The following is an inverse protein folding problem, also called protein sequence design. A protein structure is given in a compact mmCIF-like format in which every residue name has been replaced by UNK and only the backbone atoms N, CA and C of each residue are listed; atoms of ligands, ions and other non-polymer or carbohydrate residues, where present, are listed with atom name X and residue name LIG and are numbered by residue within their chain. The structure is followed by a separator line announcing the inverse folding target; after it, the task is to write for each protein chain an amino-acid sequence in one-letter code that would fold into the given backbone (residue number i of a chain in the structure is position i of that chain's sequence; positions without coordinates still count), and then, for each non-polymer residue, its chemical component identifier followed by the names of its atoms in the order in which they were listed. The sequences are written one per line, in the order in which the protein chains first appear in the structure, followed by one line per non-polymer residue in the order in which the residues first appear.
data_IF_939323097879
#
_entry.id   IF_939323097879
#
_cell.length_a   1.000
_cell.length_b   1.000
_cell.length_c   1.000
_cell.angle_alpha   90.00
_cell.angle_beta   90.00
_cell.angle_gamma   90.00
#
_symmetry.space_group_name_H-M   'P 1'
#
loop_
_entity.id
_entity.type
_entity.pdbx_description
1 polymer ?
#
# COMPACT_ATOMS: atom_id res chain seq x y z
N UNK A 1 -29.84 6.98 19.16
CA UNK A 1 -29.34 5.24 18.88
C UNK A 1 -28.80 5.16 18.05
N UNK A 2 -28.78 6.32 16.54
CA UNK A 2 -27.87 5.63 15.79
C UNK A 2 -26.32 5.70 16.00
N UNK A 3 -26.04 6.87 16.73
CA UNK A 3 -24.51 7.56 16.63
C UNK A 3 -23.91 6.96 17.99
N UNK A 4 -24.43 6.37 18.63
CA UNK A 4 -24.06 5.15 19.75
C UNK A 4 -23.89 3.96 19.12
N UNK A 5 -24.25 3.37 18.42
CA UNK A 5 -24.12 2.47 17.76
C UNK A 5 -22.70 2.33 16.78
N UNK A 6 -22.24 3.83 16.17
CA UNK A 6 -21.35 3.87 15.19
C UNK A 6 -20.20 4.09 16.01
N UNK A 7 -20.21 4.95 16.89
CA UNK A 7 -19.43 4.90 18.44
C UNK A 7 -19.07 3.17 18.95
N UNK A 8 -19.84 3.06 19.31
CA UNK A 8 -19.30 1.09 19.60
C UNK A 8 -18.61 0.46 18.26
N UNK A 9 -19.02 0.05 17.18
CA UNK A 9 -18.95 -0.44 16.12
C UNK A 9 -17.19 -0.37 15.57
N UNK A 10 -17.34 1.50 15.49
CA UNK A 10 -15.51 2.24 15.69
C UNK A 10 -14.80 1.65 16.54
N UNK A 11 -15.34 1.55 18.20
CA UNK A 11 -14.50 0.98 18.96
C UNK A 11 -14.20 -0.50 18.90
N UNK A 12 -15.30 -1.26 18.57
CA UNK A 12 -15.10 -2.77 18.65
C UNK A 12 -13.96 -2.68 17.34
N UNK A 13 -14.01 -2.13 16.11
CA UNK A 13 -13.28 -2.42 15.19
C UNK A 13 -11.61 -2.05 15.30
N UNK A 14 -11.59 -0.96 16.18
CA UNK A 14 -10.11 -0.33 16.49
C UNK A 14 -9.68 -1.39 17.91
N UNK A 15 -10.47 -2.16 18.21
CA UNK A 15 -9.59 -3.12 19.02
C UNK A 15 -9.42 -4.77 18.22
N UNK A 16 -10.15 -4.83 17.35
CA UNK A 16 -9.57 -6.44 16.53
C UNK A 16 -8.07 -5.42 15.83
N UNK A 17 -8.17 -4.24 15.20
CA UNK A 17 -7.06 -4.27 14.80
C UNK A 17 -5.89 -4.27 16.14
N UNK A 18 -6.16 -3.77 17.18
CA UNK A 18 -5.04 -3.76 18.34
C UNK A 18 -4.30 -5.29 18.07
N UNK A 19 -4.88 -6.48 18.23
CA UNK A 19 -4.97 -7.98 18.59
C UNK A 19 -3.84 -8.20 17.07
N UNK A 20 -3.74 -7.33 15.85
CA UNK A 20 -2.42 -7.96 15.12
C UNK A 20 -0.94 -6.75 15.49
N UNK A 21 0.40 -7.17 15.83
CA UNK A 21 1.18 -6.23 16.10
C UNK A 21 1.26 -5.10 14.97
N UNK A 22 0.87 -4.71 14.73
CA UNK A 22 1.14 -3.53 13.63
C UNK A 22 1.97 -2.09 13.44
N UNK A 23 2.85 -1.99 12.52
CA UNK A 23 3.49 -0.68 13.06
C UNK A 23 2.55 0.40 13.37
N UNK A 24 3.17 1.52 13.94
CA UNK A 24 2.95 2.13 14.42
C UNK A 24 2.11 3.50 13.45
N UNK A 25 1.21 3.83 13.88
CA UNK A 25 0.45 4.89 12.98
C UNK A 25 -0.19 5.98 13.51
N UNK A 26 -0.55 7.05 12.73
CA UNK A 26 -1.45 8.26 13.17
C UNK A 26 -3.34 7.49 13.48
N UNK A 27 -3.37 8.07 14.19
CA UNK A 27 -5.06 7.18 14.85
C UNK A 27 -5.98 8.04 13.14
N UNK A 28 -6.61 7.47 13.45
CA UNK A 28 -7.55 7.19 11.73
C UNK A 28 -8.82 7.44 12.28
N UNK A 29 -10.04 7.78 11.41
CA UNK A 29 -11.36 8.07 11.29
C UNK A 29 -12.19 6.35 11.45
N UNK A 30 -13.46 6.47 11.71
CA UNK A 30 -13.94 5.78 11.28
C UNK A 30 -14.34 5.19 9.58
N UNK A 31 -14.29 4.55 9.32
CA UNK A 31 -14.59 4.12 7.45
C UNK A 31 -13.80 4.84 7.24
N UNK A 32 -13.80 6.02 7.10
CA UNK A 32 -12.38 6.99 6.04
C UNK A 32 -10.90 6.95 6.36
N UNK A 33 -10.58 6.39 7.31
CA UNK A 33 -9.16 6.18 7.38
C UNK A 33 -8.38 7.50 7.76
N UNK A 34 -7.48 7.24 7.21
CA UNK A 34 -6.47 8.40 7.07
C UNK A 34 -6.64 9.48 6.20
N UNK A 35 -7.56 9.33 5.11
CA UNK A 35 -7.52 9.87 4.35
C UNK A 35 -7.96 11.74 4.57
N UNK A 36 -8.32 11.81 5.79
CA UNK A 36 -8.57 13.08 6.13
C UNK A 36 -7.00 14.12 6.05
N UNK A 37 -6.18 12.97 6.37
CA UNK A 37 -4.99 13.74 6.75
C UNK A 37 -4.00 14.18 5.21
N UNK A 38 -4.84 13.65 3.75
CA UNK A 38 -3.74 13.83 2.97
C UNK A 38 -4.92 14.99 1.94
N UNK A 39 -3.79 16.05 1.76
CA UNK A 39 -4.37 17.28 0.77
C UNK A 39 -3.94 16.94 -0.60
N UNK A 40 -3.22 18.33 -1.45
CA UNK A 40 -3.33 18.05 -2.45
C UNK A 40 -2.23 17.38 -2.84
N UNK A 41 -1.07 17.28 -1.92
CA UNK A 41 0.41 16.84 -2.36
C UNK A 41 0.57 15.22 -1.44
N UNK A 42 -0.47 14.41 -1.64
CA UNK A 42 -0.46 13.23 -0.50
C UNK A 42 1.12 13.07 0.26
N UNK A 43 1.80 12.39 -1.48
CA UNK A 43 3.63 12.48 -0.74
C UNK A 43 4.28 12.72 -0.13
N UNK A 44 4.18 14.60 0.24
CA UNK A 44 4.65 15.58 1.24
C UNK A 44 3.64 15.38 2.35
N UNK A 45 2.56 14.98 2.45
CA UNK A 45 1.92 15.06 3.86
C UNK A 45 2.53 13.77 4.41
N UNK A 46 2.31 12.38 3.49
CA UNK A 46 3.23 11.23 4.26
C UNK A 46 4.35 11.40 4.64
N UNK A 47 5.09 12.12 3.93
CA UNK A 47 6.43 12.35 4.52
C UNK A 47 6.40 13.65 6.16
N UNK A 48 5.64 14.35 6.02
CA UNK A 48 5.45 14.79 7.17
C UNK A 48 4.70 13.87 8.65
N UNK A 49 4.30 12.99 8.51
CA UNK A 49 3.39 11.98 8.98
C UNK A 49 4.46 11.06 9.54
N UNK A 50 5.05 10.28 8.49
CA UNK A 50 6.44 9.88 8.84
C UNK A 50 7.41 10.30 9.83
N UNK A 51 7.65 10.95 9.91
CA UNK A 51 8.91 12.02 10.50
C UNK A 51 8.41 12.27 12.15
N UNK A 52 7.08 11.87 12.35
CA UNK A 52 6.36 11.68 13.75
C UNK A 52 6.35 10.42 14.22
N UNK A 53 6.15 9.75 13.39
CA UNK A 53 5.43 8.34 13.53
C UNK A 53 6.54 7.57 13.35
N UNK A 54 7.49 7.76 12.47
CA UNK A 54 9.06 6.86 12.40
C UNK A 54 8.48 6.15 10.76
N UNK A 55 9.84 5.44 10.45
CA UNK A 55 9.99 5.25 9.21
C UNK A 55 9.17 3.77 8.34
N UNK A 56 8.60 3.41 9.25
CA UNK A 56 7.86 2.23 8.82
C UNK A 56 6.20 2.59 9.68
N UNK A 57 4.79 2.91 9.24
CA UNK A 57 3.79 3.07 9.81
C UNK A 57 2.44 2.46 9.04
N UNK A 58 1.44 2.38 10.15
CA UNK A 58 0.26 2.03 9.25
C UNK A 58 -0.63 3.01 8.83
N UNK A 59 -1.17 2.39 7.83
CA UNK A 59 -2.44 3.94 7.45
C UNK A 59 -3.44 3.11 6.45
N UNK A 60 -4.55 3.45 7.43
CA UNK A 60 -5.82 2.90 6.30
C UNK A 60 -5.75 4.24 5.32
N UNK A 61 -6.51 3.79 3.93
CA UNK A 61 -7.20 4.47 3.05
C UNK A 61 -8.28 4.20 2.66
N UNK A 62 -9.23 4.92 3.48
CA UNK A 62 -10.44 4.73 3.62
C UNK A 62 -10.95 3.12 4.49
N UNK A 63 -11.04 1.53 3.45
CA UNK A 63 -11.06 0.54 3.92
C UNK A 63 -9.97 -0.14 4.02
N UNK A 64 -8.76 0.57 3.10
CA UNK A 64 -7.64 -0.29 2.35
C UNK A 64 -6.98 -0.47 3.85
N UNK A 65 -6.36 -1.06 4.29
CA UNK A 65 -4.96 -1.22 5.08
C UNK A 65 -3.74 -0.74 4.25
N UNK A 66 -2.87 0.01 4.25
CA UNK A 66 -1.59 0.50 4.05
C UNK A 66 -0.25 0.14 5.14
N UNK A 67 0.70 -0.04 4.27
CA UNK A 67 1.65 -0.05 5.08
C UNK A 67 3.30 1.09 4.40
N UNK A 68 3.25 2.38 5.18
CA UNK A 68 3.78 3.30 4.45
C UNK A 68 5.43 3.27 4.82
N UNK A 69 6.24 3.23 3.83
CA UNK A 69 7.98 3.51 3.54
C UNK A 69 8.34 4.15 4.04
N UNK A 70 9.03 5.18 4.30
CA UNK A 70 9.43 6.88 4.15
C UNK A 70 11.29 6.93 4.99
N UNK A 71 11.90 5.87 4.83
CA UNK A 71 13.05 5.69 4.38
C UNK A 71 14.26 4.63 3.99
N UNK A 72 15.37 5.17 3.24
CA UNK A 72 16.23 3.94 2.60
C UNK A 72 16.25 2.96 3.16
N UNK A 73 16.77 2.81 4.42
CA UNK A 73 17.02 1.23 5.50
C UNK A 73 15.80 0.39 5.34
N UNK A 74 14.51 1.31 5.43
CA UNK A 74 13.32 0.50 5.44
C UNK A 74 13.10 0.00 4.20
N UNK A 75 13.23 0.83 3.09
CA UNK A 75 12.70 0.53 1.68
C UNK A 75 13.98 -0.84 1.12
N UNK A 76 15.08 -0.91 1.35
CA UNK A 76 15.95 -1.68 1.02
C UNK A 76 15.28 -3.13 2.23
N UNK A 77 14.60 -3.48 2.68
CA UNK A 77 13.79 -4.42 3.68
C UNK A 77 13.06 -4.74 2.30
N UNK A 78 11.65 -4.04 2.04
CA UNK A 78 10.71 -4.23 1.23
C UNK A 78 10.93 -4.36 -0.55
N UNK A 79 12.13 -3.82 -1.21
CA UNK A 79 12.23 -3.64 -2.34
C UNK A 79 13.46 -4.33 -2.64
N UNK A 80 14.54 -4.97 -1.61
CA UNK A 80 15.60 -6.23 -1.98
C UNK A 80 15.81 -7.31 -1.36
N UNK A 81 15.49 -6.75 0.30
CA UNK A 81 16.07 -8.47 1.17
C UNK A 81 14.87 -9.31 0.99
N UNK A 82 13.44 -8.90 0.67
CA UNK A 82 12.14 -9.11 0.95
C UNK A 82 11.20 -9.38 -0.03
N UNK A 83 11.87 -8.50 -1.61
CA UNK A 83 11.39 -8.15 -2.87
C UNK A 83 10.48 -9.01 -3.85
N UNK A 84 10.56 -10.31 -3.31
CA UNK A 84 9.99 -11.47 -3.80
C UNK A 84 8.51 -11.53 -2.80
N UNK A 85 8.33 -11.69 -1.97
CA UNK A 85 7.09 -11.37 -1.00
C UNK A 85 6.01 -10.10 -1.02
N UNK A 86 7.03 -9.00 -1.55
CA UNK A 86 6.21 -7.66 -2.40
C UNK A 86 6.24 -7.50 -3.94
N UNK A 87 6.47 -8.20 -4.15
CA UNK A 87 6.80 -8.51 -5.75
C UNK A 87 5.06 -7.88 -6.41
N UNK A 88 3.97 -8.86 -5.98
CA UNK A 88 2.70 -8.56 -6.49
C UNK A 88 2.41 -7.08 -6.04
N UNK A 89 1.38 -6.65 -7.20
CA UNK A 89 0.73 -5.71 -6.72
C UNK A 89 -1.10 -5.79 -6.81
N UNK A 90 -1.35 -5.87 -5.35
CA UNK A 90 -3.22 -5.33 -5.09
C UNK A 90 -3.86 -5.09 -6.15
N UNK A 91 -4.95 -5.93 -6.74
CA UNK A 91 -5.66 -5.88 -7.22
C UNK A 91 -6.32 -4.20 -7.38
N UNK A 92 -6.79 -3.71 -8.17
CA UNK A 92 -7.27 -2.24 -8.19
C UNK A 92 -8.37 -2.41 -9.44
N UNK A 93 -9.11 -1.92 -9.35
CA UNK A 93 -10.69 -1.91 -10.87
C UNK A 93 -9.73 -0.95 -11.72
N UNK A 94 -9.28 -0.12 -11.93
CA UNK A 94 -8.91 0.96 -12.55
C UNK A 94 -7.95 0.13 -13.52
N UNK A 95 -6.77 -0.57 -12.86
CA UNK A 95 -5.61 -1.68 -13.83
C UNK A 95 -6.86 -3.09 -14.57
N UNK A 96 -7.94 -3.53 -13.91
CA UNK A 96 -8.37 -4.52 -14.61
C UNK A 96 -9.04 -3.94 -16.07
N UNK A 97 -9.70 -2.95 -15.88
CA UNK A 97 -9.85 -2.18 -17.34
C UNK A 97 -9.02 -1.51 -17.94
N UNK A 98 -8.12 -0.70 -17.54
CA UNK A 98 -6.65 0.05 -18.47
C UNK A 98 -5.57 -0.77 -18.65
N UNK A 99 -5.54 -2.15 -17.53
CA UNK A 99 -4.02 -3.01 -18.02
C UNK A 99 -4.65 -4.33 -18.27
N UNK A 100 -5.06 -4.67 -19.04
CA UNK A 100 -5.96 -5.97 -19.93
C UNK A 100 -5.80 -7.16 -18.49
N UNK A 101 -6.81 -7.03 -17.72
CA UNK A 101 -7.17 -7.47 -16.42
C UNK A 101 -6.05 -7.37 -15.71
N UNK A 102 -4.62 -6.88 -15.44
CA UNK A 102 -3.91 -6.70 -14.98
C UNK A 102 -2.65 -7.75 -15.11
N UNK A 103 -2.43 -7.94 -16.83
CA UNK A 103 -1.80 -8.55 -17.42
C UNK A 103 -0.58 -8.32 -18.28
N UNK A 104 -0.35 -6.52 -17.62
CA UNK A 104 0.43 -5.91 -17.68
C UNK A 104 2.07 -6.17 -17.01
N UNK A 105 3.14 -5.52 -17.57
CA UNK A 105 4.40 -5.78 -16.55
C UNK A 105 3.81 -4.59 -15.16
N UNK A 106 3.65 -3.67 -15.57
CA UNK A 106 3.41 -2.66 -13.96
C UNK A 106 2.40 -3.19 -13.17
N UNK A 107 1.72 -4.14 -13.19
CA UNK A 107 0.18 -3.99 -12.42
C UNK A 107 0.10 -5.27 -12.10
N UNK A 108 0.44 -6.50 -12.84
CA UNK A 108 0.22 -7.50 -12.91
C UNK A 108 0.39 -8.49 -11.62
N UNK A 109 0.14 -9.61 -11.18
CA UNK A 109 0.78 -10.43 -10.08
C UNK A 109 2.10 -10.82 -10.41
N UNK A 110 2.98 -10.74 -9.26
CA UNK A 110 4.21 -11.65 -9.74
C UNK A 110 3.90 -12.87 -9.83
N UNK A 111 4.30 -13.81 -11.07
CA UNK A 111 4.27 -15.34 -11.86
C UNK A 111 5.39 -15.95 -12.53
N UNK A 112 5.53 -16.87 -13.17
CA UNK A 112 5.99 -17.30 -14.41
C UNK A 112 5.46 -16.53 -15.65
N UNK A 113 4.32 -15.71 -16.17
CA UNK A 113 4.00 -15.27 -16.67
C UNK A 113 4.55 -14.00 -16.64
N UNK A 114 4.71 -12.95 -15.78
CA UNK A 114 5.01 -11.73 -15.72
C UNK A 114 6.77 -11.78 -15.63
N UNK A 115 7.35 -12.90 -15.18
CA UNK A 115 9.04 -12.93 -15.44
C UNK A 115 9.56 -13.24 -16.90
N UNK A 116 8.64 -13.95 -17.59
CA UNK A 116 8.84 -14.55 -19.05
C UNK A 116 8.86 -12.80 -19.54
N UNK A 117 7.63 -12.50 -19.38
CA UNK A 117 7.18 -10.77 -19.79
C UNK A 117 8.56 -10.06 -20.16
N UNK A 118 8.83 -10.05 -18.76
CA UNK A 118 10.11 -9.18 -17.76
C UNK A 118 11.44 -9.77 -18.75
N UNK A 119 11.66 -10.84 -19.06
CA UNK A 119 12.82 -11.43 -19.48
C UNK A 119 13.05 -10.63 -21.15
N UNK A 120 11.72 -10.95 -21.81
CA UNK A 120 11.27 -10.76 -23.15
C UNK A 120 11.54 -9.10 -23.48
N UNK A 121 10.64 -8.06 -22.44
CA UNK A 121 10.81 -6.66 -22.79
C UNK A 121 12.51 -5.93 -21.67
N UNK A 122 12.91 -7.06 -21.35
CA UNK A 122 14.47 -6.37 -21.14
C UNK A 122 15.06 -6.59 -22.14
N UNK A 123 15.38 -8.08 -22.80
CA UNK A 123 15.97 -8.31 -24.29
C UNK A 123 15.64 -7.66 -24.97
N UNK A 124 14.57 -7.41 -25.50
CA UNK A 124 13.98 -6.60 -26.56
C UNK A 124 14.92 -4.70 -26.82
N UNK A 125 14.33 -4.51 -25.28
CA UNK A 125 14.51 -3.05 -24.77
C UNK A 125 16.37 -2.83 -24.68
N UNK A 126 17.32 -3.75 -24.45
CA UNK A 126 18.73 -3.67 -24.48
C UNK A 126 19.10 -3.86 -25.52
N UNK A 127 18.45 -4.61 -26.69
CA UNK A 127 19.21 -5.07 -28.24
C UNK A 127 18.54 -3.98 -29.43
N UNK A 128 17.60 -2.59 -28.50
CA UNK A 128 17.72 -1.05 -29.84
C UNK A 128 18.68 -0.83 -29.69
N UNK A 129 19.20 0.05 -30.76
CA UNK A 129 20.70 0.44 -31.16
C UNK A 129 20.24 2.14 -30.49
#
# INVERSE_FOLDING_TARGET
HSLYSSFFASQVLDEQYKKKRLPPGPKGLPILGHLHLLGKNPHQDLHRIAQKHGPIMYMRFGLVPNVIVSSPKAAELFLKTHDLIFASRPPHQAAKYLSWDQRNLSFGPYGPYWRNMRKLCTFRIAQQP
#
